data_IF_806999562571
#
_entry.id   IF_806999562571
#
_cell.length_a   1.000
_cell.length_b   1.000
_cell.length_c   1.000
_cell.angle_alpha   90.00
_cell.angle_beta   90.00
_cell.angle_gamma   90.00
#
_symmetry.space_group_name_H-M   'P 1'
#
loop_
_entity.id
_entity.type
_entity.pdbx_description
1 polymer ?
#
# COMPACT_ATOMS: atom_id res chain seq x y z
N UNK A 1 -11.30 -57.87 -42.73
CA UNK A 1 -10.73 -55.97 -42.75
C UNK A 1 -9.04 -56.06 -43.08
N UNK A 2 -9.13 -54.65 -43.05
CA UNK A 2 -7.53 -53.93 -44.21
C UNK A 2 -7.29 -52.62 -43.48
N UNK A 3 -6.29 -52.02 -43.38
CA UNK A 3 -4.70 -52.26 -44.28
C UNK A 3 -4.11 -53.59 -43.01
N UNK A 4 -3.05 -54.41 -44.29
CA UNK A 4 -2.20 -54.11 -45.38
C UNK A 4 -0.65 -52.69 -44.79
N UNK A 5 0.32 -52.81 -45.60
CA UNK A 5 1.51 -52.47 -45.97
C UNK A 5 1.88 -51.36 -44.79
N UNK A 6 3.08 -51.24 -44.30
CA UNK A 6 4.54 -51.30 -45.46
C UNK A 6 5.36 -49.76 -45.15
N UNK A 7 6.78 -49.65 -44.87
CA UNK A 7 7.41 -48.81 -45.03
C UNK A 7 7.68 -47.56 -44.25
N UNK A 8 9.39 -46.99 -43.55
CA UNK A 8 9.75 -46.06 -42.96
C UNK A 8 10.28 -44.76 -44.30
N UNK A 9 9.76 -43.58 -43.58
CA UNK A 9 11.49 -42.91 -45.03
C UNK A 9 11.63 -41.63 -43.79
N UNK A 10 12.68 -40.94 -44.12
CA UNK A 10 13.01 -39.48 -43.84
C UNK A 10 12.82 -38.72 -44.48
N UNK A 11 12.95 -37.25 -43.85
CA UNK A 11 13.74 -36.02 -44.94
C UNK A 11 14.66 -35.23 -43.75
N UNK A 12 15.79 -35.42 -43.99
CA UNK A 12 16.54 -33.87 -43.93
C UNK A 12 15.73 -32.51 -44.72
N UNK A 13 15.94 -31.57 -44.96
CA UNK A 13 17.46 -30.60 -43.81
C UNK A 13 17.12 -29.83 -43.17
N UNK A 14 17.09 -28.36 -42.95
CA UNK A 14 18.45 -27.82 -43.10
C UNK A 14 18.84 -27.11 -42.16
N UNK A 15 19.91 -26.14 -42.13
CA UNK A 15 20.36 -25.01 -41.07
C UNK A 15 20.65 -23.88 -41.73
N UNK A 16 20.24 -22.56 -40.92
CA UNK A 16 20.65 -21.50 -41.49
C UNK A 16 20.66 -20.61 -40.40
N UNK A 17 21.94 -20.21 -40.02
CA UNK A 17 23.33 -18.96 -39.22
C UNK A 17 22.16 -17.67 -39.73
N UNK A 18 21.34 -17.03 -39.29
CA UNK A 18 22.14 -15.31 -39.07
C UNK A 18 22.46 -14.77 -37.93
N UNK A 19 23.80 -14.64 -37.50
CA UNK A 19 23.88 -13.55 -36.50
C UNK A 19 23.81 -12.39 -36.36
N UNK A 20 23.39 -11.85 -35.47
CA UNK A 20 23.60 -9.98 -35.08
C UNK A 20 22.73 -9.97 -33.68
N UNK A 21 23.83 -9.91 -32.88
CA UNK A 21 24.31 -8.41 -32.09
C UNK A 21 23.50 -7.70 -30.96
N UNK A 22 24.09 -7.56 -30.12
CA UNK A 22 23.87 -6.70 -29.35
C UNK A 22 22.55 -5.23 -29.69
N UNK A 23 21.41 -5.04 -28.47
CA UNK A 23 20.75 -3.49 -28.41
C UNK A 23 21.26 -4.01 -26.72
N UNK A 24 21.92 -2.27 -26.12
CA UNK A 24 22.01 -2.43 -24.76
C UNK A 24 21.07 -1.21 -24.54
N UNK A 25 21.26 -1.71 -22.71
CA UNK A 25 20.47 -0.07 -21.64
C UNK A 25 18.89 -0.36 -21.66
N UNK A 26 18.55 0.02 -20.34
CA UNK A 26 19.22 0.23 -19.54
C UNK A 26 17.86 -0.51 -18.13
N UNK A 27 19.02 -1.29 -16.82
CA UNK A 27 19.40 -0.29 -16.02
C UNK A 27 18.69 0.47 -15.20
N UNK A 28 17.12 0.62 -15.27
CA UNK A 28 16.41 0.74 -14.14
C UNK A 28 16.96 0.84 -12.70
N UNK A 29 18.01 1.55 -12.48
CA UNK A 29 18.43 1.72 -10.86
C UNK A 29 17.48 1.50 -9.62
N UNK A 30 16.75 1.05 -9.44
CA UNK A 30 16.29 1.23 -8.04
C UNK A 30 17.31 1.91 -7.15
N UNK A 31 17.11 3.39 -7.61
CA UNK A 31 18.32 4.65 -6.87
C UNK A 31 17.54 4.83 -5.39
N UNK A 32 17.62 3.97 -4.56
CA UNK A 32 17.69 3.96 -2.73
C UNK A 32 18.00 5.43 -2.73
N UNK A 33 16.81 6.32 -2.77
CA UNK A 33 16.79 7.60 -2.34
C UNK A 33 17.19 7.48 -1.44
N UNK A 34 18.48 7.64 -0.32
CA UNK A 34 18.73 7.60 0.95
C UNK A 34 18.06 8.62 1.46
N UNK A 35 16.92 8.33 2.10
CA UNK A 35 16.27 9.74 2.78
C UNK A 35 17.37 9.80 3.86
N UNK A 36 18.39 11.54 3.22
CA UNK A 36 18.50 11.99 4.66
C UNK A 36 17.65 12.27 5.69
N UNK A 37 17.07 11.59 7.07
CA UNK A 37 16.22 11.81 8.04
C UNK A 37 16.74 12.64 8.31
N UNK A 38 15.66 14.03 8.67
CA UNK A 38 15.79 15.89 9.16
C UNK A 38 15.85 15.53 10.52
N UNK A 39 17.05 15.43 10.69
CA UNK A 39 17.61 15.53 12.07
C UNK A 39 16.41 16.12 13.03
N UNK A 40 16.14 15.50 13.95
CA UNK A 40 14.71 15.49 14.73
C UNK A 40 14.58 16.94 15.28
N UNK A 41 13.59 17.39 14.66
CA UNK A 41 13.38 18.86 14.76
C UNK A 41 12.88 18.48 16.40
N UNK A 42 13.13 19.43 17.61
CA UNK A 42 13.07 19.40 18.88
C UNK A 42 11.96 18.83 19.13
N UNK A 43 11.75 17.61 20.07
CA UNK A 43 11.39 17.68 21.73
C UNK A 43 9.70 17.52 21.07
N UNK A 44 9.13 16.51 20.44
CA UNK A 44 7.47 15.97 20.27
C UNK A 44 7.34 15.40 21.45
N UNK A 45 6.62 16.54 22.18
CA UNK A 45 6.79 16.22 24.11
C UNK A 45 5.23 16.76 24.54
N UNK A 46 4.55 16.90 23.93
CA UNK A 46 3.10 17.19 23.83
C UNK A 46 2.66 15.63 23.46
N UNK A 47 1.08 15.25 24.52
CA UNK A 47 -0.17 14.26 24.19
C UNK A 47 -0.70 14.92 22.82
N UNK A 48 -0.39 14.30 21.88
CA UNK A 48 -1.38 14.40 20.44
C UNK A 48 -2.46 13.58 20.51
N UNK A 49 -3.70 14.67 20.24
CA UNK A 49 -5.13 13.55 20.31
C UNK A 49 -5.69 14.00 18.85
N UNK A 50 -6.44 13.15 18.33
CA UNK A 50 -7.29 13.10 17.29
C UNK A 50 -8.82 13.79 17.52
N UNK A 51 -9.66 14.42 17.28
CA UNK A 51 -10.62 14.11 17.53
C UNK A 51 -10.97 14.90 15.69
N UNK A 52 -13.11 15.54 16.26
CA UNK A 52 -13.80 15.53 15.20
C UNK A 52 -13.87 14.57 14.28
N UNK A 53 -13.68 13.14 14.52
CA UNK A 53 -13.03 12.48 13.15
C UNK A 53 -14.70 12.22 12.15
N UNK A 54 -14.49 12.76 10.87
CA UNK A 54 -15.89 12.10 10.29
C UNK A 54 -15.10 11.04 8.95
N UNK A 55 -16.01 9.80 8.82
CA UNK A 55 -15.41 8.94 7.97
C UNK A 55 -16.99 9.05 7.00
N UNK A 56 -16.43 8.95 5.45
CA UNK A 56 -17.10 9.23 4.43
C UNK A 56 -16.84 7.88 3.38
N UNK A 57 -17.78 7.60 2.93
CA UNK A 57 -17.96 6.79 2.05
C UNK A 57 -18.39 5.10 2.73
N UNK A 58 -17.88 4.26 1.21
CA UNK A 58 -17.83 2.66 1.05
C UNK A 58 -17.11 1.87 0.34
N UNK A 59 -17.11 0.90 0.31
CA UNK A 59 -16.84 -0.25 0.13
C UNK A 59 -15.10 -0.19 -1.09
N UNK A 60 -14.53 0.03 -0.52
CA UNK A 60 -12.87 0.76 -0.83
C UNK A 60 -12.86 1.70 -0.80
N UNK A 61 -13.65 2.86 -0.85
CA UNK A 61 -13.56 4.58 -1.48
C UNK A 61 -13.82 5.06 -0.25
N UNK A 62 -12.92 5.49 0.83
CA UNK A 62 -13.60 6.25 2.03
C UNK A 62 -13.02 7.73 2.06
N UNK A 63 -13.14 8.68 2.68
CA UNK A 63 -12.70 9.66 3.10
C UNK A 63 -12.44 10.16 4.29
N UNK A 64 -11.44 10.44 5.32
CA UNK A 64 -11.41 10.52 6.79
C UNK A 64 -11.00 11.87 6.80
N UNK A 65 -11.65 12.59 7.74
CA UNK A 65 -11.06 14.61 7.88
C UNK A 65 -11.43 14.53 9.62
N UNK A 66 -10.47 14.77 10.14
CA UNK A 66 -10.23 15.12 11.06
C UNK A 66 -9.51 16.14 12.22
N UNK A 67 -9.56 16.38 13.46
CA UNK A 67 -8.58 17.53 13.71
C UNK A 67 -7.47 16.66 14.67
N UNK A 68 -6.41 17.75 14.75
CA UNK A 68 -5.35 16.86 15.68
C UNK A 68 -4.86 18.22 16.75
N UNK A 69 -4.21 18.05 17.82
CA UNK A 69 -4.10 18.98 19.08
C UNK A 69 -2.88 19.15 18.64
N UNK A 70 -1.90 20.23 19.75
CA UNK A 70 -0.81 20.51 19.34
C UNK A 70 -0.13 21.02 17.72
N UNK A 71 0.66 21.41 17.81
CA UNK A 71 2.05 21.75 16.46
C UNK A 71 2.69 20.15 15.67
N UNK A 72 1.14 19.72 14.83
CA UNK A 72 2.01 18.19 14.75
C UNK A 72 1.68 18.74 12.77
N UNK A 73 3.20 18.63 11.99
CA UNK A 73 3.41 18.36 10.68
C UNK A 73 2.34 17.41 10.05
N UNK A 74 2.55 16.05 10.19
CA UNK A 74 1.80 15.02 10.12
C UNK A 74 1.68 13.40 10.86
N UNK A 75 0.44 12.59 10.63
CA UNK A 75 0.43 11.70 11.26
C UNK A 75 0.80 10.64 11.03
N UNK A 76 0.94 9.63 11.04
CA UNK A 76 1.04 7.72 10.64
C UNK A 76 -0.58 7.30 10.63
N UNK A 77 -1.07 6.44 9.99
CA UNK A 77 -1.74 5.02 9.67
C UNK A 77 -1.48 3.87 9.49
N UNK A 78 -2.04 3.22 9.67
CA UNK A 78 -2.59 1.39 9.40
C UNK A 78 -3.39 1.62 8.82
N UNK A 79 -4.14 0.32 8.02
CA UNK A 79 -5.60 -0.25 7.54
C UNK A 79 -5.60 -1.63 7.79
N UNK A 80 -6.55 -2.09 8.65
CA UNK A 80 -6.47 -3.95 8.89
C UNK A 80 -8.02 -4.37 8.84
N UNK A 81 -8.25 -5.56 8.07
CA UNK A 81 -9.35 -6.40 8.22
C UNK A 81 -9.50 -7.23 8.97
N UNK A 82 -8.50 -7.29 10.22
CA UNK A 82 -8.11 -8.61 11.53
C UNK A 82 -6.92 -9.71 11.01
N UNK A 83 -7.46 -10.41 9.61
CA UNK A 83 -5.99 -10.71 9.15
C UNK A 83 -5.26 -10.09 8.60
N UNK A 84 -5.37 -9.20 7.80
CA UNK A 84 -4.48 -8.99 7.07
C UNK A 84 -4.62 -6.96 7.03
N UNK A 85 -3.11 -6.42 7.03
CA UNK A 85 -2.59 -5.26 6.75
C UNK A 85 -2.84 -4.71 5.44
N UNK A 86 -3.91 -3.94 4.83
CA UNK A 86 -4.30 -3.21 4.02
C UNK A 86 -3.15 -2.54 3.52
N UNK A 87 -2.92 -1.34 4.70
CA UNK A 87 -1.74 -0.59 4.56
C UNK A 87 -0.84 -0.22 5.46
N UNK A 88 0.60 -0.45 5.81
CA UNK A 88 1.25 -0.35 6.97
C UNK A 88 1.96 0.89 6.91
N UNK A 89 2.00 1.84 7.96
CA UNK A 89 2.45 3.08 8.48
C UNK A 89 2.67 4.14 7.48
N UNK A 90 1.76 4.41 6.60
CA UNK A 90 1.57 5.62 5.73
C UNK A 90 1.95 7.24 6.17
N UNK A 91 1.46 7.87 5.79
CA UNK A 91 2.17 9.57 6.42
C UNK A 91 0.44 10.13 5.86
N UNK A 92 -0.08 11.08 6.95
CA UNK A 92 -0.81 11.80 6.06
C UNK A 92 -0.62 13.31 6.97
N UNK A 93 -0.21 14.33 5.77
CA UNK A 93 -0.10 15.41 6.33
C UNK A 93 -1.12 16.18 6.85
N UNK A 94 -0.66 16.97 8.10
CA UNK A 94 -1.70 17.59 8.87
C UNK A 94 -1.63 19.30 8.45
N UNK A 95 -2.65 19.87 8.05
CA UNK A 95 -2.66 21.12 7.86
C UNK A 95 -3.08 22.25 8.80
N UNK A 96 -2.25 22.80 9.76
CA UNK A 96 -2.67 23.59 10.71
C UNK A 96 -3.04 22.80 11.96
N UNK A 97 -4.24 22.37 12.16
CA UNK A 97 -4.71 21.55 13.27
C UNK A 97 -5.97 20.67 12.23
N UNK A 98 -5.59 20.08 11.19
CA UNK A 98 -6.96 19.53 10.56
C UNK A 98 -5.74 18.21 9.49
N UNK A 99 -6.56 17.28 9.49
CA UNK A 99 -6.20 16.30 8.22
C UNK A 99 -7.25 15.84 7.46
N UNK A 100 -6.78 15.33 6.19
CA UNK A 100 -7.24 14.18 5.24
C UNK A 100 -6.86 13.63 4.56
N UNK A 101 -7.43 12.51 4.91
CA UNK A 101 -7.19 11.37 4.75
C UNK A 101 -7.78 10.54 3.21
N UNK A 102 -7.20 10.24 1.85
CA UNK A 102 -8.44 9.53 1.08
C UNK A 102 -7.54 8.15 1.10
N UNK A 103 -8.39 6.65 0.91
CA UNK A 103 -8.55 5.30 0.85
C UNK A 103 -8.83 4.95 -0.36
N UNK A 104 -8.33 4.17 -1.13
CA UNK A 104 -9.06 3.60 -2.28
C UNK A 104 -7.87 1.89 -2.06
N UNK A 105 -9.51 1.48 -2.21
CA UNK A 105 -9.00 -0.67 -1.93
C UNK A 105 -10.03 -0.42 -3.00
N UNK A 106 -9.17 -2.05 -3.95
CA UNK A 106 -10.08 -3.04 -5.00
C UNK A 106 -11.31 -3.71 -3.99
N UNK A 107 -12.42 -3.46 -4.16
CA UNK A 107 -13.46 -4.57 -3.60
C UNK A 107 -13.25 -5.51 -3.47
N UNK A 108 -12.26 -6.29 -4.03
CA UNK A 108 -11.83 -7.86 -4.22
C UNK A 108 -11.17 -8.15 -3.03
N UNK A 109 -10.32 -7.50 -3.03
CA UNK A 109 -9.43 -7.49 -1.53
C UNK A 109 -10.30 -6.85 -0.32
N UNK A 110 -11.28 -6.65 -0.22
CA UNK A 110 -11.78 -6.08 1.26
C UNK A 110 -12.58 -7.51 1.74
N UNK A 111 -12.90 -7.25 3.13
CA UNK A 111 -13.35 -8.78 3.83
C UNK A 111 -14.42 -8.86 3.02
N UNK A 112 -15.52 -10.27 3.32
CA UNK A 112 -16.73 -10.30 3.05
C UNK A 112 -17.20 -10.40 4.14
N UNK A 113 -16.73 -10.33 5.47
CA UNK A 113 -17.53 -10.23 6.90
C UNK A 113 -16.14 -10.01 7.71
N UNK A 114 -16.82 -9.16 8.90
CA UNK A 114 -15.66 -8.30 9.74
C UNK A 114 -15.47 -7.11 9.50
N UNK A 115 -14.82 -6.10 10.33
CA UNK A 115 -14.78 -4.91 9.81
C UNK A 115 -13.28 -3.90 9.34
N UNK A 116 -13.31 -3.28 8.22
CA UNK A 116 -12.17 -2.79 7.74
C UNK A 116 -11.68 -1.61 9.29
N UNK A 117 -10.49 -1.39 9.53
CA UNK A 117 -10.37 -0.65 10.75
C UNK A 117 -9.02 0.09 10.51
N UNK A 118 -9.33 1.27 10.79
CA UNK A 118 -8.21 2.65 10.51
C UNK A 118 -7.32 2.64 12.06
N UNK A 119 -6.13 2.83 12.21
CA UNK A 119 -5.20 2.67 13.19
C UNK A 119 -4.44 3.84 12.54
N UNK A 120 -4.80 5.33 13.73
CA UNK A 120 -3.96 6.90 13.51
C UNK A 120 -3.11 6.94 14.98
N UNK A 121 -1.57 7.15 14.40
CA UNK A 121 -0.56 7.36 15.86
C UNK A 121 0.21 8.26 15.16
N UNK A 122 1.23 8.50 16.25
CA UNK A 122 2.67 9.28 16.10
C UNK A 122 3.71 8.58 16.01
N UNK A 123 4.92 9.02 15.49
CA UNK A 123 6.22 8.62 15.69
C UNK A 123 6.74 9.61 16.06
N UNK A 124 7.83 8.86 17.26
CA UNK A 124 9.27 9.92 17.62
C UNK A 124 10.26 8.65 18.13
N UNK A 125 10.96 9.05 17.07
CA UNK A 125 11.89 7.88 17.08
C UNK A 125 11.12 6.74 16.90
N UNK A 126 11.66 5.55 17.09
CA UNK A 126 11.01 3.83 17.02
C UNK A 126 9.77 4.12 18.20
N UNK A 127 9.26 5.12 19.07
CA UNK A 127 8.17 5.45 19.62
C UNK A 127 6.87 5.25 18.67
N UNK A 128 6.23 4.51 18.68
CA UNK A 128 4.34 4.58 18.33
C UNK A 128 4.19 5.01 19.45
N UNK A 129 3.19 5.93 19.52
CA UNK A 129 2.07 6.38 20.15
C UNK A 129 0.67 6.48 19.47
N UNK A 130 -0.28 5.50 19.70
CA UNK A 130 -1.79 5.71 19.30
C UNK A 130 -2.28 6.92 19.36
N UNK A 131 -3.29 7.52 18.62
CA UNK A 131 -3.72 8.32 18.77
C UNK A 131 -5.29 8.28 18.50
N UNK A 132 -6.00 7.70 17.54
CA UNK A 132 -6.85 7.47 17.35
C UNK A 132 -7.21 5.94 16.55
N UNK A 133 -8.55 5.08 17.01
CA UNK A 133 -8.71 3.96 16.10
C UNK A 133 -10.09 4.49 15.97
N UNK A 134 -10.91 3.48 14.47
CA UNK A 134 -12.10 3.69 13.92
C UNK A 134 -12.45 3.12 13.04
N UNK A 135 -13.65 2.12 12.86
CA UNK A 135 -14.38 0.90 12.10
C UNK A 135 -13.91 2.48 10.57
N UNK A 136 -14.09 1.94 9.66
CA UNK A 136 -13.70 2.32 8.10
C UNK A 136 -15.29 2.08 7.48
N UNK A 137 -15.16 0.64 7.74
CA UNK A 137 -16.86 -0.20 7.30
C UNK A 137 -16.74 -1.55 8.42
N UNK A 138 -18.07 -1.62 8.77
CA UNK A 138 -18.55 -3.19 8.72
C UNK A 138 -19.04 -3.74 7.65
N UNK A 139 -18.36 -4.76 7.73
CA UNK A 139 -18.91 -5.98 6.69
C UNK A 139 -19.73 -7.45 7.14
N UNK A 140 -20.94 -7.52 6.80
CA UNK A 140 -21.42 -8.64 7.51
C UNK A 140 -22.07 -9.60 6.38
N UNK A 141 -22.47 -10.63 6.53
CA UNK A 141 -23.47 -11.52 5.58
C UNK A 141 -24.95 -10.93 4.76
#
# INVERSE_FOLDING_TARGET
>A
MVSKDDKPQVEEIEKKDVTRQEDKQKEDKQKAVKQKEPKPKADMTGEFTVSDVKIEGKDGTYKVTGRVTGKLEKLYYSVEDGHHELVYGAEVPVKGNTFTLSLQFNKKKLPSNGTLILFMYTKNGDKITPVHTSALQQFGP
#
